data_IF_092843006403
#
_entry.id   IF_092843006403
#
_cell.length_a   1.000
_cell.length_b   1.000
_cell.length_c   1.000
_cell.angle_alpha   90.00
_cell.angle_beta   90.00
_cell.angle_gamma   90.00
#
_symmetry.space_group_name_H-M   'P 1'
#
loop_
_entity.id
_entity.type
_entity.pdbx_description
1 polymer ?
#
# COMPACT_ATOMS: atom_id res chain seq x y z
N UNK A 1 6.75 15.58 25.74
CA UNK A 1 7.93 16.42 24.83
C UNK A 1 6.69 16.18 23.60
N UNK A 2 7.20 17.07 22.70
CA UNK A 2 6.92 17.29 21.21
C UNK A 2 7.96 16.29 20.24
N UNK A 3 8.00 16.02 19.58
CA UNK A 3 8.72 15.00 18.56
C UNK A 3 8.78 15.83 17.07
N UNK A 4 10.55 15.36 16.58
CA UNK A 4 10.43 16.23 15.32
C UNK A 4 9.87 15.51 13.84
N UNK A 5 10.18 13.83 14.25
CA UNK A 5 9.59 13.15 13.08
C UNK A 5 8.54 11.68 13.58
N UNK A 6 7.52 11.34 12.92
CA UNK A 6 6.91 10.81 13.13
C UNK A 6 6.82 9.67 12.10
N UNK A 7 7.07 8.33 12.46
CA UNK A 7 6.99 7.25 11.55
C UNK A 7 5.68 6.35 11.42
N UNK A 8 5.03 6.22 10.85
CA UNK A 8 4.11 5.53 10.78
C UNK A 8 3.66 3.78 10.54
N UNK A 9 3.13 3.09 11.65
CA UNK A 9 3.19 1.51 10.98
C UNK A 9 2.38 1.26 11.62
N UNK A 10 1.01 1.96 12.13
CA UNK A 10 -0.31 1.39 11.72
C UNK A 10 -0.66 0.60 10.83
N UNK A 11 -1.53 -0.09 11.31
CA UNK A 11 -2.92 -1.31 9.87
C UNK A 11 -3.21 0.93 9.14
N UNK A 12 -3.78 0.70 8.03
CA UNK A 12 -4.01 1.54 7.72
C UNK A 12 -5.57 2.19 7.90
N UNK A 13 -6.67 1.50 8.52
CA UNK A 13 -8.11 1.77 9.48
C UNK A 13 -8.04 2.58 10.53
N UNK A 14 -5.97 2.47 11.07
CA UNK A 14 -6.25 3.14 12.58
C UNK A 14 -5.50 4.32 12.65
N UNK A 15 -5.21 4.71 10.98
CA UNK A 15 -4.36 5.79 10.50
C UNK A 15 -4.77 7.52 11.49
N UNK A 16 -6.19 7.65 11.14
CA UNK A 16 -6.92 9.13 11.45
C UNK A 16 -6.79 9.06 13.41
N UNK A 17 -7.71 7.46 13.69
CA UNK A 17 -7.50 7.58 15.02
C UNK A 17 -6.43 7.50 16.59
N UNK A 18 -5.06 7.30 15.39
CA UNK A 18 -3.79 7.10 15.76
C UNK A 18 -3.20 8.50 15.89
N UNK A 19 -3.28 9.23 14.84
CA UNK A 19 -2.66 10.76 15.43
C UNK A 19 -3.75 11.79 15.67
N UNK A 20 -4.73 11.35 15.88
CA UNK A 20 -5.56 11.87 17.09
C UNK A 20 -5.69 11.78 18.24
N UNK A 21 -5.05 10.63 18.53
CA UNK A 21 -4.74 9.97 20.01
C UNK A 21 -3.16 10.70 20.64
N UNK A 22 -2.26 10.59 19.30
CA UNK A 22 -0.90 11.31 19.53
C UNK A 22 -0.51 12.72 19.43
N UNK A 23 -2.14 13.84 19.00
CA UNK A 23 -2.28 15.07 18.45
C UNK A 23 -1.13 15.81 19.79
N UNK A 24 -0.55 15.65 20.58
CA UNK A 24 0.11 16.48 21.69
C UNK A 24 1.21 16.39 21.41
N UNK A 25 1.74 15.20 20.84
CA UNK A 25 3.06 15.05 20.22
C UNK A 25 3.55 16.06 18.92
N UNK A 26 2.46 16.47 18.40
CA UNK A 26 2.78 16.90 16.76
C UNK A 26 2.98 18.47 17.55
N UNK A 27 3.91 19.04 17.11
CA UNK A 27 4.31 20.69 16.70
C UNK A 27 4.22 21.06 15.35
N UNK A 28 4.28 22.27 15.34
CA UNK A 28 4.19 23.13 13.99
C UNK A 28 4.88 22.68 12.88
N UNK A 29 6.25 22.65 13.35
CA UNK A 29 7.17 21.66 12.08
C UNK A 29 7.48 20.33 12.55
N UNK A 30 6.65 19.42 13.08
CA UNK A 30 6.56 17.77 13.46
C UNK A 30 5.92 17.09 11.57
N UNK A 31 7.49 16.35 10.77
CA UNK A 31 7.30 15.81 10.03
C UNK A 31 6.31 14.73 9.94
N UNK A 32 6.03 14.08 9.57
CA UNK A 32 5.56 12.62 9.25
C UNK A 32 5.72 11.39 7.78
N UNK A 33 6.34 10.81 8.25
CA UNK A 33 6.47 9.67 7.53
C UNK A 33 5.51 8.60 6.81
N UNK A 34 5.00 8.64 5.77
CA UNK A 34 4.07 7.49 5.98
C UNK A 34 4.40 6.38 4.66
N UNK A 35 4.61 4.90 4.79
CA UNK A 35 5.00 3.95 4.16
C UNK A 35 4.06 3.14 4.15
N UNK A 36 2.68 3.40 4.40
CA UNK A 36 1.43 2.01 4.74
C UNK A 36 1.41 1.81 3.11
N UNK A 37 0.78 0.60 3.09
CA UNK A 37 -0.18 0.54 1.89
C UNK A 37 -1.09 0.63 1.41
N UNK A 38 -1.23 0.80 0.37
CA UNK A 38 -2.68 1.41 -0.22
C UNK A 38 -2.13 2.80 -0.82
N UNK A 39 -3.17 3.51 -0.86
CA UNK A 39 -3.47 4.83 -1.58
C UNK A 39 -4.12 5.78 -1.08
N UNK A 40 -4.21 7.11 -0.35
CA UNK A 40 -4.68 8.46 -0.26
C UNK A 40 -4.52 8.83 1.26
N UNK A 41 -3.61 7.95 1.83
CA UNK A 41 -3.27 8.43 3.13
C UNK A 41 -3.06 9.88 3.39
N UNK A 42 -2.11 10.22 2.29
CA UNK A 42 -2.10 11.87 2.35
C UNK A 42 -3.34 12.39 2.95
N UNK A 43 -4.92 12.36 2.47
CA UNK A 43 -5.56 13.05 2.37
C UNK A 43 -5.85 13.16 4.19
N UNK A 44 -5.98 12.15 5.04
CA UNK A 44 -5.80 12.22 5.90
C UNK A 44 -4.71 12.68 7.16
N UNK A 45 -3.44 12.20 6.65
CA UNK A 45 -2.48 13.28 7.51
C UNK A 45 -2.35 14.74 7.25
N UNK A 46 -2.80 15.65 6.23
CA UNK A 46 -3.01 16.88 6.05
C UNK A 46 -4.02 17.58 7.22
N UNK A 47 -4.75 16.73 7.86
CA UNK A 47 -5.67 16.98 8.72
C UNK A 47 -4.91 17.73 10.00
N UNK A 48 -3.52 16.92 10.29
CA UNK A 48 -2.84 17.16 11.56
C UNK A 48 -1.62 17.82 11.04
N UNK A 49 -0.97 17.71 10.34
CA UNK A 49 0.35 18.57 9.52
C UNK A 49 -0.13 19.22 8.46
N UNK A 50 0.54 20.15 8.23
CA UNK A 50 0.67 20.65 6.93
C UNK A 50 1.62 19.94 5.51
N UNK A 51 1.06 19.84 4.33
CA UNK A 51 1.26 19.06 3.34
C UNK A 51 2.83 19.03 3.23
N UNK A 52 3.68 19.92 3.32
CA UNK A 52 5.07 20.30 3.35
C UNK A 52 6.15 19.75 4.54
N UNK A 53 5.16 19.09 5.29
CA UNK A 53 5.69 18.16 6.46
C UNK A 53 5.50 16.25 6.61
N UNK A 54 5.11 16.26 5.18
CA UNK A 54 4.33 14.97 5.05
C UNK A 54 5.30 14.66 3.82
N UNK A 55 6.05 13.46 4.35
CA UNK A 55 6.81 12.10 3.44
C UNK A 55 5.83 10.88 3.23
N UNK A 56 5.94 10.66 1.74
CA UNK A 56 5.21 9.56 1.34
C UNK A 56 6.10 8.67 1.08
N UNK A 57 5.77 7.34 1.03
CA UNK A 57 6.97 6.52 0.05
C UNK A 57 6.11 4.88 0.43
N UNK A 58 6.78 4.16 -0.39
CA UNK A 58 6.76 2.67 -0.09
C UNK A 58 7.76 1.81 0.37
N UNK A 59 7.85 0.93 1.08
CA UNK A 59 8.53 -0.37 1.68
C UNK A 59 8.74 -1.52 0.54
N UNK A 60 9.67 -2.18 0.19
CA UNK A 60 9.56 -3.70 -0.01
C UNK A 60 10.27 -4.58 0.76
N UNK A 61 10.48 -4.16 2.08
CA UNK A 61 10.75 -4.87 2.91
C UNK A 61 9.87 -5.85 3.56
N UNK A 62 10.33 -6.99 3.91
CA UNK A 62 9.14 -7.85 4.66
C UNK A 62 10.08 -8.72 5.58
N UNK A 63 8.70 -8.16 6.95
CA UNK A 63 9.21 -8.76 8.05
C UNK A 63 8.04 -9.41 8.90
N UNK A 64 8.50 -10.58 9.81
CA UNK A 64 7.63 -11.42 10.49
C UNK A 64 7.78 -11.10 12.01
N UNK A 65 6.89 -10.92 12.89
CA UNK A 65 6.80 -11.16 14.02
C UNK A 65 7.37 -12.50 14.89
N UNK A 66 8.05 -13.00 15.28
CA UNK A 66 8.06 -14.53 15.47
C UNK A 66 7.79 -14.45 17.24
N UNK A 67 7.84 -13.14 18.14
CA UNK A 67 7.18 -13.48 19.79
C UNK A 67 8.30 -12.21 19.78
N UNK A 68 7.93 -11.47 21.13
CA UNK A 68 7.85 -10.32 21.75
C UNK A 68 9.59 -9.76 21.81
N UNK A 69 9.83 -8.86 20.90
CA UNK A 69 11.01 -8.36 20.62
C UNK A 69 11.82 -9.06 19.67
N UNK A 70 11.33 -10.30 19.13
CA UNK A 70 11.99 -10.77 18.00
C UNK A 70 10.95 -10.85 16.32
N UNK A 71 12.08 -10.31 15.96
CA UNK A 71 11.43 -10.26 13.82
C UNK A 71 12.44 -10.31 13.67
N UNK A 72 11.89 -11.07 12.06
CA UNK A 72 12.59 -11.94 11.22
C UNK A 72 12.47 -11.06 10.28
N UNK A 73 13.57 -10.60 9.42
CA UNK A 73 13.67 -10.27 7.91
C UNK A 73 13.79 -11.04 6.83
N UNK A 74 12.70 -10.95 5.63
CA UNK A 74 12.73 -12.12 5.09
C UNK A 74 13.52 -11.33 3.51
N UNK A 75 14.62 -11.92 3.12
CA UNK A 75 15.29 -11.28 1.73
C UNK A 75 16.16 -10.14 2.22
N UNK A 76 16.06 -9.31 1.10
CA UNK A 76 16.70 -7.42 1.15
C UNK A 76 15.54 -7.20 0.33
N UNK A 77 14.96 -5.59 1.22
CA UNK A 77 14.31 -5.00 1.09
C UNK A 77 14.78 -3.55 0.63
N UNK A 78 13.59 -2.54 0.03
CA UNK A 78 13.88 -0.81 0.07
C UNK A 78 12.66 -0.49 0.74
N UNK A 79 13.20 0.82 0.64
CA UNK A 79 12.29 2.03 1.08
C UNK A 79 12.58 2.91 -0.11
N UNK A 80 11.38 3.69 -0.75
CA UNK A 80 11.43 4.45 -1.65
C UNK A 80 10.60 5.78 -1.06
N UNK A 81 10.85 7.36 -1.00
CA UNK A 81 9.90 8.24 -0.33
C UNK A 81 10.01 9.38 -1.63
N UNK A 82 9.27 10.21 -0.80
CA UNK A 82 9.57 11.94 -1.33
C UNK A 82 8.64 12.26 -0.80
N UNK A 83 8.93 13.97 -0.60
CA UNK A 83 7.98 14.74 0.37
C UNK A 83 7.17 15.24 -0.23
N UNK A 84 5.84 16.04 -0.02
CA UNK A 84 4.87 16.85 -1.05
C UNK A 84 5.03 17.94 -1.11
N UNK A 85 5.79 18.82 -0.56
CA UNK A 85 5.90 20.21 -0.08
C UNK A 85 6.41 20.18 -1.42
N UNK A 86 6.21 21.47 -2.29
CA UNK A 86 7.44 21.94 -3.19
C UNK A 86 8.43 22.42 -2.90
N UNK A 87 9.61 21.76 -3.52
CA UNK A 87 10.94 22.45 -3.10
C UNK A 87 11.58 21.90 -2.49
N UNK A 88 10.97 20.73 -1.52
CA UNK A 88 11.55 19.64 -0.37
C UNK A 88 12.46 18.59 -0.89
N UNK A 89 12.71 18.14 -2.04
CA UNK A 89 13.50 17.68 -2.57
C UNK A 89 15.01 16.90 -1.79
N UNK A 90 15.71 18.08 -1.81
CA UNK A 90 16.63 18.29 -0.54
C UNK A 90 16.29 17.22 0.95
N UNK A 91 15.42 17.83 1.28
CA UNK A 91 14.56 17.28 2.96
C UNK A 91 14.53 15.90 2.52
N UNK A 92 13.68 15.59 1.71
CA UNK A 92 13.41 14.33 1.20
C UNK A 92 14.67 13.07 1.21
N UNK A 93 15.75 13.69 0.36
CA UNK A 93 17.11 12.87 -0.05
C UNK A 93 17.61 13.29 1.17
N UNK A 94 18.03 13.98 2.02
CA UNK A 94 18.80 14.08 3.56
C UNK A 94 17.95 12.56 4.51
N UNK A 95 16.41 12.72 4.45
CA UNK A 95 15.76 11.73 5.32
C UNK A 95 15.80 10.32 5.04
N UNK A 96 15.95 10.10 2.92
CA UNK A 96 16.24 8.90 2.57
C UNK A 96 17.41 8.29 3.15
N UNK A 97 18.69 9.64 2.97
CA UNK A 97 20.36 8.95 3.47
C UNK A 97 20.33 8.22 4.73
N UNK A 98 19.83 9.00 6.16
CA UNK A 98 20.03 8.65 7.06
C UNK A 98 19.03 7.33 7.50
N UNK A 99 17.57 7.09 7.16
CA UNK A 99 16.77 6.12 6.95
C UNK A 99 17.88 4.72 5.87
N UNK A 100 18.83 5.26 5.12
CA UNK A 100 19.71 3.90 4.79
C UNK A 100 20.40 4.26 5.55
N UNK A 101 21.84 5.06 5.75
CA UNK A 101 22.61 4.51 6.91
C UNK A 101 21.86 3.70 8.22
N UNK A 102 20.57 4.00 8.75
CA UNK A 102 20.10 2.78 9.50
C UNK A 102 19.67 1.69 9.38
N UNK A 103 20.36 1.26 7.72
CA UNK A 103 19.88 -0.03 7.08
C UNK A 103 18.99 -0.37 6.48
N UNK A 104 18.05 0.57 5.95
CA UNK A 104 16.42 0.43 5.49
C UNK A 104 17.00 0.65 4.06
N UNK A 105 17.81 0.65 3.75
CA UNK A 105 18.58 0.95 1.94
C UNK A 105 17.21 2.14 1.53
N UNK A 106 16.96 2.97 2.02
CA UNK A 106 16.17 4.25 1.49
C UNK A 106 16.57 4.89 0.60
N UNK A 107 15.97 5.54 -0.31
CA UNK A 107 16.40 6.54 -1.43
C UNK A 107 14.96 7.42 -2.04
N UNK A 108 15.30 8.17 -2.31
CA UNK A 108 14.51 9.50 -2.67
C UNK A 108 13.90 8.86 -4.30
N UNK A 109 12.77 9.52 -4.68
CA UNK A 109 12.20 8.86 -5.74
C UNK A 109 11.60 9.85 -6.11
N UNK A 110 12.00 10.34 -7.55
CA UNK A 110 11.70 11.37 -8.07
C UNK A 110 9.96 11.01 -8.47
N UNK A 111 9.57 9.95 -9.03
CA UNK A 111 8.29 9.91 -9.07
C UNK A 111 7.63 9.00 -8.14
N UNK A 112 7.26 9.10 -7.03
CA UNK A 112 6.84 8.02 -5.69
C UNK A 112 5.53 8.21 -6.00
N UNK A 113 4.26 8.56 -6.56
CA UNK A 113 2.95 8.47 -6.61
C UNK A 113 3.58 7.09 -7.63
N UNK A 114 4.00 7.17 -8.79
CA UNK A 114 4.18 6.02 -9.48
C UNK A 114 4.24 4.59 -8.77
N UNK A 115 5.43 4.91 -8.35
CA UNK A 115 5.68 3.44 -7.27
C UNK A 115 4.94 3.09 -6.61
N UNK A 116 3.88 4.12 -6.11
CA UNK A 116 3.22 3.70 -4.91
C UNK A 116 1.39 3.02 -5.81
N UNK A 117 0.83 2.93 -6.85
CA UNK A 117 0.16 3.29 -7.51
C UNK A 117 0.74 1.87 -8.59
N UNK A 118 2.01 1.64 -8.58
CA UNK A 118 2.56 0.38 -9.00
C UNK A 118 2.32 -0.80 -8.15
N UNK A 119 3.02 -0.61 -7.19
CA UNK A 119 2.91 -1.32 -5.84
C UNK A 119 1.25 -1.74 -5.60
N UNK A 120 0.40 -0.47 -5.20
CA UNK A 120 -1.12 -0.80 -5.16
C UNK A 120 -1.64 -1.48 -6.23
N UNK A 121 -1.35 -1.56 -7.41
CA UNK A 121 -1.81 -2.78 -8.35
C UNK A 121 -1.43 -4.21 -7.92
N UNK A 122 -0.09 -4.01 -7.73
CA UNK A 122 0.15 -5.77 -7.14
C UNK A 122 -0.66 -6.30 -6.38
N UNK A 123 -0.63 -4.96 -5.08
CA UNK A 123 -2.08 -5.08 -3.89
C UNK A 123 -3.19 -5.83 -4.44
N UNK A 124 -3.91 -4.72 -5.48
CA UNK A 124 -5.27 -4.81 -5.67
C UNK A 124 -5.67 -5.64 -6.53
N UNK A 125 -4.74 -6.26 -7.30
CA UNK A 125 -4.46 -7.91 -7.76
C UNK A 125 -4.41 -9.26 -6.97
N UNK A 126 -3.44 -9.01 -6.49
CA UNK A 126 -2.84 -10.34 -5.74
C UNK A 126 -3.85 -10.90 -3.97
N UNK A 127 -3.76 -9.38 -3.42
CA UNK A 127 -4.47 -9.18 -2.17
C UNK A 127 -6.16 -10.03 -2.47
N UNK A 128 -7.23 -9.19 -2.86
CA UNK A 128 -8.37 -9.75 -2.76
C UNK A 128 -8.48 -11.13 -3.95
N UNK A 129 -8.15 -11.68 -4.24
CA UNK A 129 -8.02 -12.36 -5.40
C UNK A 129 -7.59 -13.59 -4.66
N UNK A 130 -6.39 -13.88 -4.12
CA UNK A 130 -6.09 -14.64 -3.71
C UNK A 130 -6.96 -15.17 -2.26
N UNK A 131 -7.32 -13.79 -1.36
CA UNK A 131 -8.57 -13.90 -0.26
C UNK A 131 -9.59 -14.69 -0.40
N UNK A 132 -10.01 -14.48 -1.73
CA UNK A 132 -11.67 -15.21 -2.28
C UNK A 132 -11.41 -15.93 -2.67
N UNK A 133 -10.49 -16.74 -3.24
CA UNK A 133 -10.49 -18.03 -3.96
C UNK A 133 -9.51 -18.97 -3.11
N UNK A 134 -9.18 -18.09 -2.15
CA UNK A 134 -8.48 -19.41 -1.16
C UNK A 134 -7.04 -20.21 -1.45
N UNK A 135 -6.21 -19.24 -2.29
CA UNK A 135 -5.06 -19.98 -2.75
C UNK A 135 -3.89 -18.90 -2.76
N UNK A 136 -2.53 -19.55 -2.73
CA UNK A 136 -1.36 -18.73 -3.21
C UNK A 136 -1.02 -17.98 -4.81
N UNK A 137 -0.39 -16.73 -4.93
CA UNK A 137 -0.20 -16.16 -5.88
C UNK A 137 0.27 -17.33 -6.69
N UNK A 138 0.94 -18.06 -7.02
CA UNK A 138 1.12 -19.11 -8.26
C UNK A 138 0.01 -19.79 -8.81
N UNK A 139 -0.80 -20.42 -7.85
CA UNK A 139 -1.97 -20.62 -7.60
C UNK A 139 -2.90 -20.19 -8.42
N UNK A 140 -3.12 -18.74 -7.80
CA UNK A 140 -4.07 -17.88 -9.00
C UNK A 140 -3.57 -18.03 -10.44
N UNK A 141 -2.31 -18.02 -10.62
CA UNK A 141 -1.04 -17.77 -12.25
C UNK A 141 -1.88 -18.77 -12.64
N UNK A 142 -2.05 -20.04 -12.47
CA UNK A 142 -2.41 -21.27 -13.15
C UNK A 142 -3.75 -21.25 -13.67
N UNK A 143 -4.95 -20.31 -13.17
CA UNK A 143 -5.83 -20.05 -13.47
C UNK A 143 -6.31 -19.99 -14.78
N UNK A 144 -6.57 -20.23 -15.87
CA UNK A 144 -7.46 -19.87 -17.36
C UNK A 144 -7.67 -17.96 -17.31
N UNK A 145 -8.02 -17.60 -16.44
CA UNK A 145 -8.45 -16.13 -15.90
C UNK A 145 -7.99 -15.04 -15.42
N UNK A 146 -6.49 -15.69 -14.90
CA UNK A 146 -5.54 -15.17 -13.95
C UNK A 146 -5.36 -13.61 -15.28
N UNK A 147 -5.06 -14.17 -15.87
CA UNK A 147 -4.54 -12.27 -16.86
C UNK A 147 -5.40 -11.27 -16.67
N UNK A 148 -6.60 -11.84 -17.60
CA UNK A 148 -7.69 -10.87 -17.81
C UNK A 148 -7.92 -10.51 -16.51
N UNK A 149 -8.20 -10.70 -15.18
CA UNK A 149 -8.46 -10.89 -13.70
C UNK A 149 -7.82 -9.43 -13.06
N UNK A 150 -6.34 -9.70 -13.97
CA UNK A 150 -5.09 -8.60 -13.16
C UNK A 150 -5.20 -7.44 -14.04
N UNK A 151 -5.01 -7.78 -15.75
CA UNK A 151 -5.33 -6.38 -16.53
C UNK A 151 -6.54 -6.27 -16.38
N UNK A 152 -7.78 -6.46 -16.04
CA UNK A 152 -8.93 -5.83 -15.30
C UNK A 152 -8.92 -4.91 -14.44
N UNK A 153 -8.14 -5.05 -13.27
CA UNK A 153 -8.25 -4.56 -12.50
C UNK A 153 -7.18 -3.48 -12.19
N UNK A 154 -5.83 -3.67 -13.35
CA UNK A 154 -4.73 -2.76 -13.29
C UNK A 154 -5.15 -1.82 -14.17
N UNK A 155 -6.32 -2.16 -15.41
CA UNK A 155 -6.76 -0.64 -16.14
C UNK A 155 -7.60 0.10 -15.31
N UNK A 156 -8.34 -0.41 -14.24
CA UNK A 156 -9.37 0.41 -13.65
C UNK A 156 -8.21 1.72 -12.56
N UNK A 157 -7.27 0.63 -12.06
CA UNK A 157 -6.21 1.67 -11.32
C UNK A 157 -5.64 2.60 -12.42
N UNK A 158 -5.05 2.47 -13.59
CA UNK A 158 -4.48 3.31 -14.46
C UNK A 158 -5.57 4.32 -15.08
N UNK A 159 -6.78 4.15 -15.41
CA UNK A 159 -7.94 4.98 -15.60
C UNK A 159 -7.96 6.12 -14.65
N UNK A 160 -7.96 5.64 -13.35
CA UNK A 160 -8.36 6.55 -11.86
C UNK A 160 -6.31 7.44 -11.42
N UNK A 161 -5.22 6.61 -11.67
CA UNK A 161 -4.01 7.39 -11.66
C UNK A 161 -4.20 8.88 -13.05
N UNK A 162 -4.46 8.23 -14.31
CA UNK A 162 -4.29 9.16 -15.17
C UNK A 162 -4.74 10.32 -14.85
N UNK A 163 -6.18 10.52 -14.06
CA UNK A 163 -7.02 11.49 -13.98
C UNK A 163 -5.72 12.62 -12.36
N UNK A 164 -5.23 12.05 -12.12
CA UNK A 164 -4.45 12.30 -10.82
C UNK A 164 -2.93 12.73 -11.71
N UNK A 165 -2.92 12.84 -12.99
CA UNK A 165 -1.67 12.85 -13.36
C UNK A 165 -0.30 12.11 -13.46
N UNK A 166 -0.81 10.83 -13.37
CA UNK A 166 -0.14 9.50 -12.84
C UNK A 166 -0.18 8.20 -13.94
N UNK A 167 1.11 8.81 -15.05
CA UNK A 167 1.10 8.27 -15.91
C UNK A 167 1.17 6.55 -15.61
N UNK A 168 0.83 5.32 -15.31
CA UNK A 168 1.02 4.07 -15.33
C UNK A 168 1.26 3.73 -17.00
N UNK A 169 2.50 2.87 -16.91
CA UNK A 169 3.27 2.07 -18.02
C UNK A 169 1.89 0.80 -17.70
N UNK A 170 0.79 0.31 -18.22
CA UNK A 170 0.07 -0.58 -18.04
C UNK A 170 0.52 -2.05 -18.66
N UNK A 171 0.78 -2.37 -20.02
CA UNK A 171 1.21 -3.29 -20.13
C UNK A 171 2.93 -4.01 -18.87
N UNK A 172 3.77 -3.21 -18.81
CA UNK A 172 4.62 -2.71 -17.43
C UNK A 172 4.02 -3.57 -16.30
N UNK A 173 3.27 -2.59 -15.55
CA UNK A 173 2.75 -2.78 -14.60
C UNK A 173 1.90 -4.15 -14.23
N UNK A 174 0.88 -4.62 -15.69
CA UNK A 174 0.25 -6.27 -15.60
C UNK A 174 1.55 -6.84 -15.69
N UNK A 175 2.48 -7.07 -16.73
CA UNK A 175 3.90 -8.11 -16.33
C UNK A 175 4.83 -8.17 -14.97
N UNK A 176 4.57 -6.92 -14.03
CA UNK A 176 5.25 -7.25 -12.86
C UNK A 176 4.30 -7.56 -11.85
N UNK A 177 2.60 -7.58 -12.02
CA UNK A 177 1.88 -8.44 -11.27
C UNK A 177 1.49 -9.78 -11.37
N UNK A 178 2.05 -10.42 -12.16
CA UNK A 178 2.38 -11.51 -13.28
C UNK A 178 3.47 -11.99 -12.49
N UNK A 179 4.54 -10.99 -12.82
CA UNK A 179 5.84 -11.71 -11.97
C UNK A 179 5.71 -12.49 -10.87
N UNK A 180 4.77 -12.07 -9.94
CA UNK A 180 4.01 -12.59 -8.81
C UNK A 180 3.63 -14.02 -8.51
N UNK A 181 3.14 -14.47 -9.68
CA UNK A 181 2.86 -15.89 -9.83
C UNK A 181 4.45 -16.85 -9.81
N UNK A 182 5.66 -16.20 -9.83
CA UNK A 182 6.49 -17.22 -10.29
C UNK A 182 6.68 -17.95 -9.07
N UNK A 183 6.64 -19.76 -8.73
CA UNK A 183 7.01 -20.47 -7.46
C UNK A 183 8.21 -19.89 -7.24
N UNK A 184 8.99 -20.14 -7.96
CA UNK A 184 10.93 -19.31 -8.14
C UNK A 184 11.16 -18.31 -6.80
N UNK A 185 10.44 -17.76 -7.03
CA UNK A 185 10.35 -16.13 -6.42
C UNK A 185 9.49 -15.71 -5.39
N UNK A 186 8.30 -15.45 -5.14
CA UNK A 186 7.64 -15.25 -3.97
C UNK A 186 5.93 -15.66 -4.65
N UNK A 187 5.09 -16.85 -5.92
CA UNK A 187 4.52 -17.44 -6.24
C UNK A 187 3.85 -18.10 -4.86
N UNK A 188 4.76 -18.81 -4.21
CA UNK A 188 4.13 -20.09 -3.17
C UNK A 188 3.85 -19.23 -1.72
N UNK A 189 3.94 -17.73 -1.83
CA UNK A 189 3.54 -17.00 -0.75
C UNK A 189 1.58 -16.64 -0.73
N UNK A 190 1.47 -16.87 0.34
CA UNK A 190 -0.04 -16.00 0.73
C UNK A 190 0.67 -15.07 0.75
N UNK A 191 -0.89 -13.61 0.00
CA UNK A 191 -0.19 -12.09 -0.13
C UNK A 191 -0.98 -11.22 1.79
N UNK A 192 -0.33 -11.18 1.45
CA UNK A 192 -0.61 -10.14 3.29
C UNK A 192 -2.16 -9.86 3.80
N UNK A 193 -3.17 -9.74 2.67
CA UNK A 193 -4.57 -9.71 3.03
C UNK A 193 -4.50 -10.86 3.45
N UNK A 194 -4.86 -11.98 2.37
CA UNK A 194 -5.03 -13.45 2.90
C UNK A 194 -4.27 -13.83 4.60
N UNK A 195 -3.22 -13.28 4.96
CA UNK A 195 -2.79 -13.84 6.02
C UNK A 195 -3.75 -12.62 7.10
N UNK A 196 -3.85 -11.56 6.80
CA UNK A 196 -4.66 -11.19 7.81
C UNK A 196 -6.37 -11.69 7.97
N UNK A 197 -6.97 -12.13 7.46
CA UNK A 197 -8.36 -12.66 7.10
C UNK A 197 -8.48 -13.98 7.34
N UNK A 198 -7.81 -14.68 6.67
CA UNK A 198 -7.61 -16.12 6.61
C UNK A 198 -6.74 -16.74 7.92
N UNK A 199 -5.67 -16.47 7.89
CA UNK A 199 -4.73 -16.71 9.16
C UNK A 199 -4.98 -16.20 10.56
N UNK A 200 -5.04 -14.71 10.40
CA UNK A 200 -5.14 -14.27 11.98
C UNK A 200 -6.16 -13.37 12.33
N UNK A 201 -7.41 -13.56 11.46
CA UNK A 201 -8.94 -13.13 11.68
C UNK A 201 -8.52 -12.07 12.00
N UNK A 202 -8.30 -10.91 10.80
CA UNK A 202 -8.17 -9.67 11.47
C UNK A 202 -8.87 -9.04 10.07
N UNK A 203 -9.56 -7.69 10.17
CA UNK A 203 -9.75 -6.69 8.66
C UNK A 203 -8.72 -6.59 8.34
N UNK A 204 -9.07 -6.37 6.78
CA UNK A 204 -8.51 -6.45 5.51
C UNK A 204 -8.16 -4.67 5.39
N UNK A 205 -7.02 -4.46 4.42
CA UNK A 205 -6.64 -3.22 3.52
C UNK A 205 -7.64 -2.65 2.96
N UNK A 206 -8.68 -3.72 2.71
CA UNK A 206 -8.96 -3.53 1.18
C UNK A 206 -9.77 -2.41 0.81
N UNK A 207 -10.18 -1.22 1.70
CA UNK A 207 -10.53 -0.19 1.40
C UNK A 207 -9.46 1.18 1.00
N UNK A 208 -8.21 0.94 1.26
CA UNK A 208 -7.22 1.83 1.20
C UNK A 208 -6.11 0.96 -0.11
N UNK A 209 -7.02 -0.24 -1.03
CA UNK A 209 -6.40 -0.64 -1.85
C UNK A 209 -7.14 -0.39 -3.30
N UNK A 210 -8.27 -1.38 -3.25
CA UNK A 210 -9.30 -1.54 -4.32
C UNK A 210 -10.67 -0.42 -4.13
N UNK A 211 -10.88 -0.17 -2.59
CA UNK A 211 -11.70 0.65 -1.84
C UNK A 211 -11.11 2.13 -2.26
N UNK A 212 -9.99 2.45 -1.93
CA UNK A 212 -9.33 3.68 -2.60
C UNK A 212 -9.82 3.98 -3.91
N UNK A 213 -9.39 3.35 -4.43
CA UNK A 213 -9.78 3.18 -6.50
C UNK A 213 -10.97 3.21 -6.86
N UNK A 214 -12.21 2.60 -6.17
CA UNK A 214 -13.50 2.83 -6.11
C UNK A 214 -13.69 3.98 -5.52
N UNK A 215 -13.41 4.66 -4.42
CA UNK A 215 -13.78 6.14 -3.89
C UNK A 215 -13.45 6.99 -5.11
N UNK A 216 -11.64 6.80 -5.35
CA UNK A 216 -11.68 7.97 -6.62
C UNK A 216 -12.19 7.85 -7.49
N UNK A 217 -12.68 6.84 -8.24
CA UNK A 217 -13.15 6.98 -9.53
C UNK A 217 -14.46 7.36 -9.44
N UNK A 218 -15.51 7.49 -8.02
CA UNK A 218 -16.72 7.20 -8.19
C UNK A 218 -16.53 9.24 -7.73
N UNK A 219 -15.45 9.65 -7.48
CA UNK A 219 -15.10 11.08 -7.40
C UNK A 219 -14.62 11.83 -8.28
N UNK A 220 -14.02 10.92 -9.40
CA UNK A 220 -13.36 11.66 -11.11
C UNK A 220 -14.46 11.28 -11.76
N UNK A 221 -15.48 10.55 -11.71
CA UNK A 221 -16.54 10.29 -12.64
C UNK A 221 -15.89 8.88 -13.38
N UNK A 222 -15.16 8.17 -13.08
CA UNK A 222 -14.59 6.81 -13.44
C UNK A 222 -14.71 5.56 -12.88
N UNK A 223 -15.21 4.47 -14.10
CA UNK A 223 -15.88 3.80 -13.76
C UNK A 223 -15.07 2.51 -13.16
N UNK A 224 -15.37 1.89 -11.97
CA UNK A 224 -14.40 1.19 -11.70
C UNK A 224 -15.03 -0.26 -10.74
N UNK A 225 -16.21 -1.20 -11.85
CA UNK A 225 -16.87 -1.97 -11.49
C UNK A 225 -15.87 -3.09 -10.58
N UNK A 226 -15.02 -3.43 -11.01
CA UNK A 226 -14.17 -4.64 -10.45
C UNK A 226 -13.49 -4.33 -9.64
N UNK A 227 -12.84 -3.22 -9.14
CA UNK A 227 -12.48 -2.95 -7.65
C UNK A 227 -13.71 -2.73 -6.54
N UNK A 228 -14.78 -2.43 -6.93
CA UNK A 228 -15.85 -1.98 -6.51
C UNK A 228 -16.52 -3.34 -5.70
N UNK A 229 -16.60 -4.43 -6.65
CA UNK A 229 -17.08 -5.64 -6.56
C UNK A 229 -15.96 -6.43 -5.78
N UNK A 230 -14.95 -6.54 -5.97
CA UNK A 230 -13.90 -7.04 -5.39
C UNK A 230 -13.74 -6.45 -4.09
N UNK A 231 -13.60 -5.04 -3.83
CA UNK A 231 -13.82 -4.93 -2.27
C UNK A 231 -15.08 -5.40 -1.51
N UNK A 232 -16.60 -5.50 -2.38
CA UNK A 232 -17.44 -5.86 -1.52
C UNK A 232 -17.42 -7.24 -1.46
N UNK A 233 -16.66 -8.49 -2.56
CA UNK A 233 -16.52 -9.52 -1.77
C UNK A 233 -15.78 -9.55 -0.49
N UNK A 234 -14.66 -9.28 -0.39
CA UNK A 234 -13.47 -9.10 0.72
C UNK A 234 -14.26 -9.00 2.17
N UNK A 235 -15.23 -7.17 1.67
CA UNK A 235 -16.57 -7.21 3.46
C UNK A 235 -17.24 -8.67 3.54
N UNK A 236 -17.91 -8.97 2.57
CA UNK A 236 -18.92 -10.31 2.74
C UNK A 236 -17.47 -11.66 3.48
N UNK A 237 -16.96 -11.52 2.64
CA UNK A 237 -15.72 -12.97 3.70
C UNK A 237 -15.14 -12.58 4.62
N UNK A 238 -15.30 -10.95 5.08
CA UNK A 238 -15.31 -10.23 6.45
C UNK A 238 -16.24 -10.80 7.62
N UNK A 239 -17.47 -10.63 6.99
CA UNK A 239 -18.44 -10.92 7.93
C UNK A 239 -18.50 -12.39 7.66
N UNK A 240 -18.89 -13.58 6.80
CA UNK A 240 -18.71 -14.29 6.96
C UNK A 240 -17.51 -15.23 8.21
N UNK A 241 -16.51 -14.42 8.34
CA UNK A 241 -15.85 -15.46 9.05
C UNK A 241 -15.93 -14.54 10.50
N UNK A 242 -16.67 -13.33 10.38
CA UNK A 242 -17.30 -12.66 11.88
C UNK A 242 -16.00 -11.82 12.44
N UNK A 243 -15.50 -11.74 11.46
CA UNK A 243 -13.47 -10.71 11.59
C UNK A 243 -14.10 -9.43 11.77
N UNK A 244 -13.97 -8.83 13.37
CA UNK A 244 -14.49 -6.94 13.25
C UNK A 244 -13.45 -6.37 13.75
#
# INVERSE_FOLDING_TARGET
DQVDLIILFTKAMQLEKMLQDIQSLIKKDTEVLCLLNGIGHEDIIEKFVPMENIYIGNTMWTAGLEGPGQVKLFGSGSVELQNLGDGKEAAAKKLADKLSESGLNAHFSDNIHYSIYRKACVNGTMNGLCTILDVNMAELGKTSTAHKMVATIVNEFAKVAAVEKIELDVPEVIAHCESCFDPETIGLHYPSMYQDLIKNHRLTEIDYINGAISRKGKKYGVATPYCDFLTELVHAKEDSLNVK
#
